data_IF_948582233782
#
_entry.id   IF_948582233782
#
_cell.length_a   1.000
_cell.length_b   1.000
_cell.length_c   1.000
_cell.angle_alpha   90.00
_cell.angle_beta   90.00
_cell.angle_gamma   90.00
#
_symmetry.space_group_name_H-M   'P 1'
#
loop_
_entity.id
_entity.type
_entity.pdbx_description
1 polymer ?
#
# COMPACT_ATOMS: atom_id res chain seq x y z
N UNK A 1 -12.19 -0.60 33.44
CA UNK A 1 -12.81 -2.18 32.22
C UNK A 1 -12.25 -2.10 31.20
N UNK A 2 -11.19 -3.55 31.23
CA UNK A 2 -10.47 -3.65 29.30
C UNK A 2 -9.52 -2.41 29.27
N UNK A 3 -8.47 -2.39 29.61
CA UNK A 3 -6.96 -1.43 29.17
C UNK A 3 -6.75 -2.19 27.81
N UNK A 4 -7.29 -2.12 26.66
CA UNK A 4 -6.43 -2.95 25.28
C UNK A 4 -5.40 -2.08 25.64
N UNK A 5 -4.29 -2.50 25.89
CA UNK A 5 -2.60 -1.65 26.31
C UNK A 5 -2.00 -2.59 24.58
N UNK A 6 -1.20 -1.77 24.43
CA UNK A 6 0.45 -2.81 23.62
C UNK A 6 0.36 -4.05 23.91
N UNK A 7 0.44 -4.79 25.53
CA UNK A 7 0.63 -6.48 25.51
C UNK A 7 -0.25 -6.86 24.92
N UNK A 8 -1.81 -6.68 25.08
CA UNK A 8 -3.00 -7.54 24.66
C UNK A 8 -2.71 -7.46 22.76
N UNK A 9 -2.47 -6.38 22.08
CA UNK A 9 -2.31 -6.48 20.54
C UNK A 9 -1.53 -7.22 20.17
N UNK A 10 -0.32 -7.08 21.35
CA UNK A 10 0.67 -8.41 20.74
C UNK A 10 0.82 -9.29 20.76
N UNK A 11 -0.30 -9.53 21.65
CA UNK A 11 -0.94 -11.43 21.70
C UNK A 11 -1.47 -11.88 20.72
N UNK A 12 -2.65 -10.61 20.24
CA UNK A 12 -3.60 -10.72 18.87
C UNK A 12 -2.50 -10.65 17.47
N UNK A 13 -1.33 -10.01 17.27
CA UNK A 13 -0.56 -10.22 16.38
C UNK A 13 0.27 -11.44 16.43
N UNK A 14 0.71 -11.52 17.44
CA UNK A 14 1.26 -13.13 17.17
C UNK A 14 0.16 -14.37 16.89
N UNK A 15 -0.83 -14.62 17.72
CA UNK A 15 -1.88 -15.03 17.15
C UNK A 15 -2.25 -14.96 15.37
N UNK A 16 -2.36 -14.16 15.00
CA UNK A 16 -2.47 -14.03 13.69
C UNK A 16 -0.91 -14.13 12.77
N UNK A 17 -0.06 -13.41 13.23
CA UNK A 17 1.24 -14.07 12.84
C UNK A 17 1.51 -15.61 12.78
N UNK A 18 0.56 -16.54 13.10
CA UNK A 18 1.04 -18.16 13.52
C UNK A 18 0.01 -18.49 11.98
N UNK A 19 -1.24 -18.35 12.34
CA UNK A 19 -2.03 -18.50 11.45
C UNK A 19 -1.61 -17.65 9.95
N UNK A 20 -1.72 -16.65 9.70
CA UNK A 20 -1.02 -16.16 8.21
C UNK A 20 0.42 -16.51 7.26
N UNK A 21 1.15 -16.96 9.09
CA UNK A 21 2.53 -16.72 8.76
C UNK A 21 3.37 -15.42 8.91
N UNK A 22 4.58 -14.76 9.52
CA UNK A 22 5.27 -14.20 9.31
C UNK A 22 5.52 -13.44 8.13
N UNK A 23 6.19 -14.51 7.21
CA UNK A 23 6.24 -13.81 5.75
C UNK A 23 4.93 -13.27 4.82
N UNK A 24 3.98 -13.45 5.07
CA UNK A 24 2.69 -13.18 4.73
C UNK A 24 2.49 -11.52 4.56
N UNK A 25 2.28 -10.90 5.73
CA UNK A 25 2.60 -9.75 6.47
C UNK A 25 3.48 -8.51 5.55
N UNK A 26 4.76 -9.36 5.38
CA UNK A 26 5.63 -8.51 3.97
C UNK A 26 5.09 -8.18 3.07
N UNK A 27 4.85 -9.52 2.27
CA UNK A 27 4.69 -10.06 1.47
C UNK A 27 3.44 -9.24 0.71
N UNK A 28 1.87 -8.98 1.82
CA UNK A 28 0.96 -8.41 1.54
C UNK A 28 1.62 -6.78 1.32
N UNK A 29 2.27 -6.50 2.81
CA UNK A 29 1.73 -4.97 2.52
C UNK A 29 3.54 -4.60 1.15
N UNK A 30 3.63 -5.60 0.74
CA UNK A 30 4.94 -4.91 -0.64
C UNK A 30 3.72 -5.03 -1.29
N UNK A 31 2.83 -6.07 -1.62
CA UNK A 31 2.05 -5.42 -2.82
C UNK A 31 1.12 -4.41 -2.78
N UNK A 32 0.22 -4.17 -1.44
CA UNK A 32 -0.51 -3.29 -1.15
C UNK A 32 0.36 -1.54 -1.32
N UNK A 33 1.63 -1.60 -1.24
CA UNK A 33 2.64 -0.59 -1.08
C UNK A 33 3.03 -0.32 -2.56
N UNK A 34 3.21 -1.40 -3.62
CA UNK A 34 3.46 -1.03 -4.71
C UNK A 34 1.95 -0.21 -5.71
N UNK A 35 0.85 -0.81 -5.41
CA UNK A 35 -0.56 -0.34 -5.37
C UNK A 35 -0.52 1.11 -4.72
N UNK A 36 -0.39 1.09 -3.63
CA UNK A 36 -0.67 2.32 -3.41
C UNK A 36 -0.12 3.58 -3.80
N UNK A 37 1.31 3.58 -4.49
CA UNK A 37 2.61 3.97 -4.60
C UNK A 37 1.79 4.56 -6.07
N UNK A 38 1.41 3.47 -6.87
CA UNK A 38 0.89 3.80 -8.22
C UNK A 38 -0.37 4.88 -8.00
N UNK A 39 -1.18 4.25 -7.04
CA UNK A 39 -2.58 5.36 -7.25
C UNK A 39 -2.01 6.54 -5.97
N UNK A 40 -0.82 6.60 -5.83
CA UNK A 40 -0.30 8.14 -5.17
C UNK A 40 0.57 8.98 -6.44
N UNK A 41 1.18 7.98 -7.46
CA UNK A 41 1.54 8.55 -8.63
C UNK A 41 0.87 9.34 -9.21
N UNK A 42 -0.06 8.50 -10.13
CA UNK A 42 -1.53 8.77 -10.72
C UNK A 42 -2.23 9.94 -9.71
N UNK A 43 -2.57 10.40 -8.62
CA UNK A 43 -2.92 11.50 -8.00
C UNK A 43 -1.82 12.37 -7.66
N UNK A 44 -0.95 12.46 -7.98
CA UNK A 44 0.13 13.54 -7.91
C UNK A 44 0.41 14.50 -9.64
N UNK A 45 0.10 13.61 -10.37
CA UNK A 45 0.24 14.02 -12.03
C UNK A 45 -0.35 15.26 -11.95
N UNK A 46 0.24 16.47 -12.28
CA UNK A 46 -0.40 17.20 -12.48
C UNK A 46 -1.48 17.08 -13.84
N UNK A 47 -3.05 17.70 -14.01
CA UNK A 47 -3.61 17.75 -15.06
C UNK A 47 -3.27 18.47 -16.21
N UNK A 48 -2.05 18.64 -16.76
CA UNK A 48 -1.22 19.34 -17.83
C UNK A 48 -0.28 18.82 -18.33
N UNK A 49 -0.26 17.62 -18.58
CA UNK A 49 0.97 17.06 -20.07
C UNK A 49 -0.38 16.27 -20.80
N UNK A 50 -1.94 16.44 -21.49
CA UNK A 50 -2.33 16.60 -22.64
C UNK A 50 -1.72 17.51 -23.79
N UNK A 51 -0.74 17.83 -24.06
CA UNK A 51 -0.53 18.32 -24.93
C UNK A 51 1.33 17.66 -25.74
N UNK A 52 1.31 17.96 -27.17
CA UNK A 52 2.52 17.25 -27.89
C UNK A 52 2.81 16.19 -28.07
N UNK A 53 1.56 15.73 -29.00
CA UNK A 53 2.07 14.67 -29.68
C UNK A 53 0.98 14.44 -31.04
N UNK A 54 1.02 15.58 -31.64
CA UNK A 54 0.20 15.42 -33.24
C UNK A 54 0.49 16.61 -33.68
N UNK A 55 1.88 16.56 -34.93
CA UNK A 55 2.69 17.67 -35.44
C UNK A 55 3.82 16.61 -35.76
N UNK A 56 3.32 15.87 -37.03
CA UNK A 56 4.46 15.78 -37.98
C UNK A 56 4.09 14.59 -39.44
N UNK A 57 2.68 15.08 -39.75
CA UNK A 57 2.46 14.46 -40.85
C UNK A 57 2.32 15.37 -42.53
N UNK A 58 3.56 15.88 -43.08
CA UNK A 58 3.76 16.47 -43.87
C UNK A 58 2.68 16.56 -45.18
#
# INVERSE_FOLDING_TARGET
MFGLGWPEVGIIAIAALVIFGPKKIPEMGSALGKTLRGFKDEMNKPPSEENDKEQDIP
#
